data_IF_430929336586
#
_entry.id   IF_430929336586
#
_cell.length_a   1.000
_cell.length_b   1.000
_cell.length_c   1.000
_cell.angle_alpha   90.00
_cell.angle_beta   90.00
_cell.angle_gamma   90.00
#
_symmetry.space_group_name_H-M   'P 1'
#
loop_
_entity.id
_entity.type
_entity.pdbx_description
1 polymer ?
#
# COMPACT_ATOMS: atom_id res chain seq x y z
N UNK A 1 -17.63 3.14 -20.23
CA UNK A 1 -17.50 3.56 -18.59
C UNK A 1 -16.34 4.50 -18.65
N UNK A 2 -16.76 5.81 -20.00
CA UNK A 2 -15.28 6.94 -19.38
C UNK A 2 -15.30 7.62 -18.57
N UNK A 3 -16.13 8.10 -17.79
CA UNK A 3 -16.74 9.14 -16.22
C UNK A 3 -15.73 7.95 -15.43
N UNK A 4 -16.32 6.94 -14.52
CA UNK A 4 -15.80 6.40 -13.99
C UNK A 4 -14.38 6.12 -13.64
N UNK A 5 -13.90 5.87 -15.24
CA UNK A 5 -12.56 5.46 -15.23
C UNK A 5 -11.72 6.76 -14.73
N UNK A 6 -12.25 8.24 -15.47
CA UNK A 6 -11.65 9.53 -15.11
C UNK A 6 -11.89 9.95 -13.75
N UNK A 7 -13.01 9.66 -13.29
CA UNK A 7 -13.38 9.81 -11.74
C UNK A 7 -11.95 9.27 -10.73
N UNK A 8 -12.14 8.01 -10.98
CA UNK A 8 -10.90 7.37 -9.97
C UNK A 8 -9.48 7.87 -10.34
N UNK A 9 -9.07 7.99 -11.16
CA UNK A 9 -7.97 8.47 -11.79
C UNK A 9 -7.78 10.34 -11.13
N UNK A 10 -8.65 10.81 -10.85
CA UNK A 10 -8.88 12.42 -10.14
C UNK A 10 -8.60 11.56 -9.09
N UNK A 11 -9.22 11.09 -8.67
CA UNK A 11 -8.80 11.08 -6.78
C UNK A 11 -7.50 10.35 -6.64
N UNK A 12 -7.04 9.82 -7.36
CA UNK A 12 -5.88 9.31 -7.27
C UNK A 12 -4.27 10.18 -7.87
N UNK A 13 -4.77 11.50 -8.11
CA UNK A 13 -4.05 12.13 -8.77
C UNK A 13 -3.13 12.60 -7.55
N UNK A 14 -2.00 12.95 -7.35
CA UNK A 14 -1.18 13.45 -6.40
C UNK A 14 -0.93 14.87 -6.41
N UNK A 15 -1.16 15.46 -5.99
CA UNK A 15 -0.95 17.01 -5.55
C UNK A 15 -0.09 17.38 -4.93
N UNK A 16 1.04 17.65 -5.22
CA UNK A 16 2.16 18.00 -4.62
C UNK A 16 2.23 19.46 -3.95
N UNK A 17 1.41 20.41 -4.08
CA UNK A 17 1.16 21.92 -3.60
C UNK A 17 0.62 21.19 -2.36
N UNK A 18 -0.19 20.15 -2.05
CA UNK A 18 -0.67 19.32 -0.93
C UNK A 18 0.35 19.17 -0.29
N UNK A 19 0.89 18.18 -0.32
CA UNK A 19 2.21 17.70 0.30
C UNK A 19 2.70 18.61 0.62
N UNK A 20 3.18 20.13 0.04
CA UNK A 20 4.12 20.78 0.32
C UNK A 20 3.18 21.70 2.12
N UNK A 21 1.75 21.85 1.38
CA UNK A 21 1.53 22.33 2.60
C UNK A 21 1.66 22.10 4.04
N UNK A 22 0.55 20.63 3.70
CA UNK A 22 0.47 20.11 4.84
C UNK A 22 1.31 18.81 5.12
N UNK A 23 2.33 18.33 4.32
CA UNK A 23 3.46 17.53 4.60
C UNK A 23 2.77 16.10 3.80
N UNK A 24 3.84 14.79 3.98
CA UNK A 24 3.27 13.50 3.32
C UNK A 24 2.58 12.75 3.44
N UNK A 25 2.69 13.04 5.26
CA UNK A 25 1.77 12.10 5.86
C UNK A 25 0.21 12.65 6.08
N UNK A 26 -0.24 13.76 5.72
CA UNK A 26 -1.35 14.15 5.84
C UNK A 26 -2.01 14.47 5.06
N UNK A 27 -1.24 14.27 3.94
CA UNK A 27 -1.56 14.27 2.44
C UNK A 27 -1.92 13.05 1.45
N UNK A 28 -1.21 11.51 1.88
CA UNK A 28 -1.42 10.75 2.40
C UNK A 28 -2.57 10.22 2.93
N UNK A 29 -3.03 10.48 3.81
CA UNK A 29 -4.03 10.14 4.57
C UNK A 29 -5.33 10.71 4.05
N UNK A 30 -5.13 11.95 3.66
CA UNK A 30 -6.52 12.25 2.83
C UNK A 30 -6.95 11.48 1.65
N UNK A 31 -5.56 10.91 0.91
CA UNK A 31 -5.93 10.39 -0.49
C UNK A 31 -6.16 8.27 -0.01
N UNK A 32 -5.66 8.49 1.16
CA UNK A 32 -6.48 7.10 1.65
C UNK A 32 -7.81 6.97 1.77
N UNK A 33 -7.86 7.76 2.54
CA UNK A 33 -9.12 7.84 3.02
C UNK A 33 -10.62 8.48 2.10
N UNK A 34 -9.74 9.12 1.07
CA UNK A 34 -10.83 8.96 -0.08
C UNK A 34 -10.77 8.78 -1.04
N UNK A 35 -10.14 7.24 -0.78
CA UNK A 35 -10.08 6.37 -1.81
C UNK A 35 -11.01 4.87 -1.14
N UNK A 36 -11.56 5.51 0.02
CA UNK A 36 -12.30 4.57 0.91
C UNK A 36 -11.06 3.49 1.73
N UNK A 37 -9.57 3.51 2.29
CA UNK A 37 -8.98 3.04 2.88
C UNK A 37 -8.62 3.52 3.95
N UNK A 38 -8.08 2.92 5.03
CA UNK A 38 -7.74 3.30 6.12
C UNK A 38 -6.87 3.40 6.42
N UNK A 39 -6.37 5.04 7.78
CA UNK A 39 -4.69 4.53 8.57
C UNK A 39 -4.61 4.79 9.97
N UNK A 40 -3.64 4.63 10.13
CA UNK A 40 -3.50 4.33 12.01
C UNK A 40 -2.43 5.13 12.07
N UNK A 41 -2.10 5.70 13.07
CA UNK A 41 -1.14 6.60 13.22
C UNK A 41 -0.20 6.05 14.29
N UNK A 42 1.32 6.51 14.26
CA UNK A 42 2.10 5.89 15.59
C UNK A 42 1.62 6.52 17.03
N UNK A 43 1.65 5.34 17.57
CA UNK A 43 1.62 5.88 19.43
C UNK A 43 -0.38 5.89 19.32
N UNK A 44 -1.02 5.66 18.63
CA UNK A 44 -2.78 5.42 18.72
C UNK A 44 -3.03 4.28 18.19
N UNK A 45 -4.30 3.63 18.87
CA UNK A 45 -4.39 2.51 18.76
C UNK A 45 -6.10 2.38 17.75
N UNK A 46 -6.52 4.01 17.24
CA UNK A 46 -7.52 4.66 16.63
C UNK A 46 -7.23 4.57 15.03
N UNK A 47 -7.77 3.70 14.71
CA UNK A 47 -7.90 3.99 12.80
C UNK A 47 -8.70 5.66 12.45
N UNK A 48 -8.32 5.81 11.67
CA UNK A 48 -8.95 6.93 11.16
C UNK A 48 -10.07 6.27 9.89
N UNK A 49 -11.19 6.68 9.77
CA UNK A 49 -11.87 6.11 8.89
C UNK A 49 -12.92 7.22 7.86
N UNK A 50 -13.05 8.56 8.77
CA UNK A 50 -13.63 9.96 8.16
C UNK A 50 -13.33 10.71 7.39
N UNK A 51 -13.09 10.88 6.40
CA UNK A 51 -12.22 11.84 6.02
C UNK A 51 -12.36 13.42 6.84
N UNK A 52 -13.66 13.28 6.55
CA UNK A 52 -14.00 15.09 7.54
C UNK A 52 -13.55 15.14 9.35
N UNK A 53 -13.23 13.71 9.70
CA UNK A 53 -12.73 13.49 11.01
C UNK A 53 -11.22 13.32 11.21
N UNK A 54 -10.15 13.40 10.11
CA UNK A 54 -8.86 13.44 10.32
C UNK A 54 -8.61 14.56 11.31
N UNK A 55 -7.46 14.04 12.04
CA UNK A 55 -6.61 15.41 13.13
C UNK A 55 -6.61 16.16 12.46
N UNK A 56 -6.98 17.57 13.28
CA UNK A 56 -6.43 19.18 13.28
C UNK A 56 -5.66 19.20 14.18
N UNK A 57 -4.44 19.48 13.80
CA UNK A 57 -3.49 19.71 14.23
C UNK A 57 -1.83 19.88 14.04
N UNK A 58 -0.66 20.02 15.05
CA UNK A 58 0.46 20.31 14.52
C UNK A 58 1.08 19.78 13.28
N UNK A 59 1.33 21.09 12.23
CA UNK A 59 1.86 20.32 11.02
C UNK A 59 3.28 18.79 11.44
N UNK A 60 2.85 17.79 10.74
CA UNK A 60 4.23 16.91 11.11
C UNK A 60 3.53 16.31 12.32
N UNK A 61 2.68 16.45 13.07
CA UNK A 61 2.52 15.78 14.63
C UNK A 61 1.83 13.86 14.20
N UNK A 62 1.21 14.10 13.39
CA UNK A 62 0.15 12.43 12.88
C UNK A 62 1.30 11.39 11.69
N UNK A 63 1.92 10.35 12.33
CA UNK A 63 2.87 9.69 11.36
C UNK A 63 2.32 8.61 11.21
N UNK A 64 1.91 7.98 9.33
CA UNK A 64 1.37 7.13 9.76
C UNK A 64 2.11 5.68 9.64
N UNK A 65 1.47 4.73 10.25
CA UNK A 65 2.05 3.39 10.95
C UNK A 65 1.96 2.32 9.88
N UNK A 66 0.18 2.44 9.77
CA UNK A 66 -0.65 1.02 9.09
C UNK A 66 -1.46 1.68 8.43
N UNK A 67 -1.51 0.95 7.33
CA UNK A 67 -2.43 1.17 6.09
C UNK A 67 -3.62 0.42 5.64
N UNK A 68 -4.86 0.66 6.09
CA UNK A 68 -5.78 -0.89 5.54
C UNK A 68 -6.44 -0.19 4.40
N UNK A 69 -6.00 -0.54 2.86
CA UNK A 69 -6.90 -0.51 2.07
C UNK A 69 -7.95 -1.67 1.83
N UNK A 70 -8.75 -2.14 2.13
CA UNK A 70 -9.89 -3.23 2.29
C UNK A 70 -11.04 -2.79 1.07
N UNK A 71 -11.24 -2.94 0.30
CA UNK A 71 -12.17 -2.36 -1.30
C UNK A 71 -12.21 -0.82 -1.21
N UNK A 72 -10.54 -0.59 -1.19
CA UNK A 72 -10.09 0.69 -1.78
C UNK A 72 -9.51 1.12 -3.14
N UNK A 73 -10.58 2.09 -3.41
CA UNK A 73 -10.03 2.47 -4.96
C UNK A 73 -8.80 2.81 -5.17
N UNK A 74 -7.74 2.82 -5.15
CA UNK A 74 -6.05 2.95 -4.93
C UNK A 74 -6.07 2.54 -5.88
N UNK A 75 -4.89 3.36 -6.63
CA UNK A 75 -4.29 2.55 -7.92
C UNK A 75 -2.85 3.22 -8.35
N UNK A 76 -2.11 2.65 -9.15
CA UNK A 76 -0.69 3.04 -9.07
C UNK A 76 -0.82 4.95 -9.19
N UNK A 77 -1.08 5.86 -9.79
CA UNK A 77 -1.55 6.88 -9.90
C UNK A 77 -0.94 7.35 -8.66
N UNK A 78 -1.68 7.48 -7.49
CA UNK A 78 -1.58 7.90 -6.56
C UNK A 78 -0.72 7.46 -5.46
N UNK A 79 0.30 6.50 -6.26
CA UNK A 79 1.36 5.87 -5.02
C UNK A 79 2.58 6.43 -4.51
N UNK A 80 2.79 7.61 -5.76
CA UNK A 80 3.77 8.61 -4.93
C UNK A 80 3.54 9.56 -3.69
N UNK A 81 2.49 9.03 -3.60
CA UNK A 81 1.97 10.16 -1.87
C UNK A 81 2.75 9.02 -1.00
N UNK A 82 2.87 7.99 -0.73
CA UNK A 82 4.05 7.00 -0.44
C UNK A 82 5.32 7.79 -0.27
N UNK A 83 5.87 8.45 -0.83
CA UNK A 83 7.43 8.87 -1.30
C UNK A 83 7.37 9.13 0.07
N UNK A 84 7.10 10.07 0.57
CA UNK A 84 7.51 11.03 1.91
C UNK A 84 6.83 10.40 3.56
N UNK A 85 6.37 9.21 3.26
CA UNK A 85 6.32 8.46 4.06
C UNK A 85 7.02 7.13 5.35
N UNK A 86 7.99 8.19 6.18
CA UNK A 86 8.50 7.34 6.66
C UNK A 86 8.94 6.15 7.93
N UNK A 87 7.59 6.44 8.34
CA UNK A 87 7.07 5.02 9.29
C UNK A 87 5.75 4.34 8.87
N UNK A 88 5.59 4.03 7.79
CA UNK A 88 4.75 2.91 7.56
C UNK A 88 5.37 1.39 7.51
N UNK A 89 4.72 0.55 8.86
CA UNK A 89 5.24 -0.64 9.37
C UNK A 89 4.40 -1.66 8.58
N UNK A 90 2.96 -1.52 8.38
CA UNK A 90 1.89 -2.29 7.86
C UNK A 90 1.12 -2.00 6.39
N UNK A 91 1.07 -2.74 5.68
CA UNK A 91 0.31 -2.31 4.68
C UNK A 91 -0.47 -3.27 4.68
N UNK A 92 -2.33 -3.81 4.65
CA UNK A 92 -3.13 -4.48 3.85
C UNK A 92 -3.74 -3.94 2.79
N UNK A 93 -3.84 -4.40 1.57
CA UNK A 93 -4.47 -4.60 0.56
C UNK A 93 -5.33 -5.62 0.51
N UNK A 94 -6.50 -5.16 0.35
CA UNK A 94 -7.77 -6.39 0.52
C UNK A 94 -8.91 -6.37 -0.65
N UNK A 95 -9.15 -6.97 -1.47
CA UNK A 95 -10.39 -6.84 -2.52
C UNK A 95 -10.11 -5.27 -3.39
N UNK A 96 -8.88 -4.79 -3.66
CA UNK A 96 -8.40 -3.66 -4.40
C UNK A 96 -8.27 -3.83 -5.57
N UNK A 97 -9.23 -3.49 -6.19
CA UNK A 97 -9.71 -4.44 -7.67
C UNK A 97 -8.56 -3.35 -8.76
N UNK A 98 -8.20 -2.40 -8.58
CA UNK A 98 -7.13 -1.64 -9.28
C UNK A 98 -5.75 -1.92 -9.28
N UNK A 99 -5.46 -2.32 -8.03
CA UNK A 99 -3.46 -2.87 -7.91
C UNK A 99 -3.37 -4.02 -8.93
N UNK A 100 -2.72 -3.92 -9.71
CA UNK A 100 -1.73 -4.83 -10.29
C UNK A 100 -0.05 -4.62 -10.22
N UNK A 101 0.41 -5.19 -11.00
CA UNK A 101 1.83 -5.24 -10.77
C UNK A 101 2.70 -3.83 -10.53
N UNK A 102 2.14 -3.13 -11.57
CA UNK A 102 3.04 -1.79 -11.64
C UNK A 102 2.59 -0.99 -9.89
N UNK A 103 1.65 -1.17 -9.53
CA UNK A 103 1.31 -1.01 -8.04
C UNK A 103 2.69 -1.15 -6.83
N UNK A 104 2.56 -2.52 -7.57
CA UNK A 104 3.24 -3.85 -6.33
C UNK A 104 5.04 -2.88 -6.52
N UNK A 105 5.36 -2.86 -7.89
CA UNK A 105 6.73 -2.30 -8.45
C UNK A 105 7.13 -0.96 -7.83
N UNK A 106 6.11 -0.39 -7.90
CA UNK A 106 6.07 1.43 -7.63
C UNK A 106 6.36 1.31 -5.74
N UNK A 107 5.52 0.59 -5.26
CA UNK A 107 5.62 0.18 -3.70
C UNK A 107 7.25 -0.19 -3.43
N UNK A 108 7.50 -1.24 -3.95
CA UNK A 108 8.54 -2.09 -3.93
C UNK A 108 10.08 -1.08 -3.76
N UNK A 109 9.54 0.00 -5.05
CA UNK A 109 10.86 1.21 -5.69
C UNK A 109 10.94 2.37 -4.20
N UNK A 110 9.54 2.34 -3.33
CA UNK A 110 9.88 3.47 -2.14
C UNK A 110 10.78 3.62 -1.48
N UNK A 111 11.87 4.27 -1.72
CA UNK A 111 12.77 3.91 -0.71
C UNK A 111 12.79 4.20 0.72
N UNK A 112 11.85 4.78 1.40
CA UNK A 112 11.43 4.92 2.71
C UNK A 112 10.64 3.43 3.15
N UNK A 113 9.80 2.83 2.18
CA UNK A 113 9.07 1.27 2.51
C UNK A 113 10.25 0.48 2.21
N UNK A 114 10.79 0.47 1.24
CA UNK A 114 12.03 -0.77 1.39
C UNK A 114 12.72 -0.53 2.86
N UNK A 115 12.81 0.88 3.90
CA UNK A 115 13.37 1.29 5.50
C UNK A 115 12.73 0.27 6.29
N UNK A 116 11.35 1.18 6.08
CA UNK A 116 10.23 1.20 7.30
C UNK A 116 9.25 -0.32 7.28
N UNK A 117 9.01 -0.70 6.14
CA UNK A 117 7.82 -1.88 5.88
C UNK A 117 8.05 -2.84 5.93
N UNK A 118 7.11 -3.44 6.99
CA UNK A 118 7.50 -4.84 7.87
C UNK A 118 6.15 -6.01 7.33
N UNK A 119 5.49 -5.50 7.15
CA UNK A 119 4.07 -6.21 7.41
C UNK A 119 3.14 -5.96 5.92
N UNK A 120 3.16 -6.74 4.94
CA UNK A 120 2.31 -6.84 3.79
C UNK A 120 1.08 -7.95 3.73
N UNK A 121 0.14 -7.68 3.59
CA UNK A 121 -0.83 -8.21 3.25
C UNK A 121 -1.76 -8.24 2.10
N UNK A 122 -1.63 -9.21 1.27
CA UNK A 122 -2.52 -8.91 -0.79
C UNK A 122 -3.28 -9.59 -0.37
N UNK A 123 -4.68 -9.48 -0.55
CA UNK A 123 -6.08 -10.66 -0.28
C UNK A 123 -6.41 -10.11 -1.40
N UNK A 124 -7.30 -10.91 -2.14
CA UNK A 124 -8.48 -11.03 -3.28
C UNK A 124 -8.37 -9.75 -4.55
N UNK A 125 -7.00 -9.64 -4.88
CA UNK A 125 -6.40 -8.49 -5.43
C UNK A 125 -6.23 -9.29 -6.99
N UNK A 126 -7.12 -9.38 -7.75
CA UNK A 126 -7.67 -10.41 -8.90
C UNK A 126 -6.02 -10.17 -10.12
N UNK A 127 -5.80 -8.46 -10.06
CA UNK A 127 -4.99 -8.12 -11.17
C UNK A 127 -3.65 -8.57 -10.81
N UNK A 128 -3.25 -8.82 -9.58
CA UNK A 128 -1.68 -9.32 -9.14
C UNK A 128 -1.24 -10.53 -9.75
N UNK A 129 -0.04 -10.74 -10.32
CA UNK A 129 0.20 -11.83 -10.69
C UNK A 129 1.58 -12.43 -10.01
N UNK A 130 2.36 -13.23 -10.71
CA UNK A 130 3.76 -13.43 -9.94
C UNK A 130 4.89 -12.46 -9.99
N UNK A 131 4.62 -11.41 -11.35
CA UNK A 131 6.02 -10.52 -11.46
C UNK A 131 5.47 -9.58 -10.52
N UNK A 132 4.07 -9.14 -9.84
CA UNK A 132 3.83 -7.96 -8.77
C UNK A 132 4.42 -8.71 -7.50
N UNK A 133 4.76 -9.89 -7.28
CA UNK A 133 4.71 -10.43 -6.10
C UNK A 133 6.52 -10.48 -5.93
N UNK A 134 6.68 -10.83 -7.23
CA UNK A 134 8.50 -10.97 -7.31
C UNK A 134 8.92 -9.62 -6.92
N UNK A 135 8.19 -8.44 -7.62
CA UNK A 135 8.67 -7.14 -7.24
C UNK A 135 8.98 -6.40 -5.72
N UNK A 136 8.49 -7.17 -5.29
CA UNK A 136 8.56 -7.23 -3.82
C UNK A 136 10.01 -7.66 -3.10
N UNK A 137 11.00 -7.98 -3.86
CA UNK A 137 12.16 -8.22 -3.31
C UNK A 137 13.18 -6.77 -2.62
N UNK A 138 12.53 -5.74 -3.71
CA UNK A 138 13.56 -4.60 -3.14
C UNK A 138 13.13 -4.12 -1.66
N UNK A 139 12.28 -4.53 -0.88
CA UNK A 139 11.45 -4.64 0.41
C UNK A 139 12.22 -5.18 1.56
N UNK A 140 13.51 -4.60 1.64
CA UNK A 140 14.40 -5.82 2.49
C UNK A 140 14.43 -5.91 3.54
N UNK A 141 13.37 -4.99 4.09
CA UNK A 141 13.21 -5.10 6.02
C UNK A 141 11.58 -5.99 6.12
N UNK A 142 10.84 -5.87 5.57
CA UNK A 142 9.91 -6.82 5.25
C UNK A 142 9.69 -8.38 5.64
N UNK A 143 9.20 -8.35 7.01
CA UNK A 143 9.19 -9.54 7.83
C UNK A 143 8.28 -10.75 7.77
N UNK A 144 6.96 -10.23 7.03
CA UNK A 144 5.83 -10.72 6.90
C UNK A 144 5.19 -10.69 5.58
N UNK A 145 4.72 -11.68 4.88
CA UNK A 145 4.74 -11.11 3.23
C UNK A 145 2.86 -11.93 3.53
N UNK A 146 1.38 -11.76 3.53
CA UNK A 146 0.05 -12.76 3.70
C UNK A 146 -0.31 -12.77 2.25
N UNK A 147 -0.35 -13.92 1.36
CA UNK A 147 -1.26 -13.65 0.01
C UNK A 147 -2.07 -14.85 0.03
N UNK A 148 -3.16 -14.06 -0.18
CA UNK A 148 -4.40 -14.85 -0.18
C UNK A 148 -5.41 -14.63 -1.61
N UNK A 149 -6.26 -15.64 -1.90
CA UNK A 149 -7.31 -15.44 -3.45
C UNK A 149 -6.54 -14.04 -4.36
N UNK A 150 -5.66 -14.99 -4.87
CA UNK A 150 -4.88 -13.80 -6.08
C UNK A 150 -4.72 -15.11 -7.78
N UNK A 151 -6.09 -15.15 -8.19
CA UNK A 151 -5.93 -16.28 -9.14
C UNK A 151 -5.08 -16.03 -10.24
N UNK A 152 -4.39 -14.34 -10.23
CA UNK A 152 -3.26 -14.34 -10.82
C UNK A 152 -1.95 -14.77 -10.87
N UNK A 153 -1.54 -15.74 -9.58
CA UNK A 153 -0.75 -16.22 -9.72
C UNK A 153 -0.37 -17.76 -10.19
N UNK A 154 -0.02 -17.91 -10.82
CA UNK A 154 0.38 -19.48 -11.42
C UNK A 154 1.67 -19.95 -11.43
N UNK A 155 2.87 -19.43 -10.58
CA UNK A 155 4.04 -20.25 -10.57
C UNK A 155 3.89 -20.26 -9.45
N UNK A 156 3.34 -20.34 -8.71
CA UNK A 156 3.59 -20.29 -6.75
C UNK A 156 4.80 -20.72 -6.63
N UNK A 157 5.06 -21.73 -6.49
CA UNK A 157 6.70 -22.56 -6.40
C UNK A 157 7.87 -21.71 -6.67
N UNK A 158 7.73 -21.39 -8.33
CA UNK A 158 8.59 -20.69 -8.49
C UNK A 158 8.96 -18.99 -8.16
N UNK A 159 7.80 -18.27 -7.77
CA UNK A 159 7.59 -17.25 -7.02
C UNK A 159 8.04 -16.97 -5.76
N UNK A 160 7.49 -18.13 -5.09
CA UNK A 160 7.90 -17.95 -3.44
C UNK A 160 9.65 -18.77 -3.34
N UNK A 161 10.35 -19.02 -4.32
CA UNK A 161 11.76 -19.39 -4.06
C UNK A 161 12.31 -18.26 -4.51
N UNK A 162 12.09 -17.40 -5.79
CA UNK A 162 12.56 -16.10 -6.04
C UNK A 162 12.73 -15.14 -5.12
N UNK A 163 11.11 -15.03 -4.31
CA UNK A 163 11.39 -14.46 -2.75
C UNK A 163 12.02 -14.56 -1.76
N UNK A 164 11.97 -15.79 -1.65
CA UNK A 164 12.86 -16.61 -0.63
C UNK A 164 14.42 -15.95 -0.76
N UNK A 165 14.61 -16.49 -1.99
CA UNK A 165 15.99 -15.81 -2.10
C UNK A 165 16.75 -14.60 -2.10
N UNK A 166 15.43 -13.81 -2.40
CA UNK A 166 16.04 -12.54 -1.78
C UNK A 166 15.90 -11.96 -0.92
N UNK A 167 14.81 -12.52 0.01
CA UNK A 167 14.54 -12.14 1.17
C UNK A 167 14.48 -13.22 2.29
N UNK A 168 15.46 -14.29 2.53
CA UNK A 168 15.71 -15.35 3.51
C UNK A 168 15.01 -15.32 4.52
N UNK A 169 14.80 -14.25 5.30
CA UNK A 169 14.25 -14.10 6.41
C UNK A 169 12.42 -13.49 6.45
N UNK A 170 11.85 -13.61 5.06
CA UNK A 170 10.49 -13.19 4.94
C UNK A 170 10.19 -14.61 5.99
N UNK A 171 8.99 -14.26 6.45
CA UNK A 171 7.24 -15.00 6.81
C UNK A 171 7.13 -15.40 5.54
N UNK A 172 6.52 -15.74 5.01
CA UNK A 172 5.75 -16.08 3.98
C UNK A 172 4.56 -17.04 4.16
N UNK A 173 3.34 -16.50 4.68
CA UNK A 173 1.98 -17.42 4.55
C UNK A 173 1.03 -17.29 3.28
N UNK A 174 1.02 -17.76 2.60
CA UNK A 174 0.14 -18.79 1.42
C UNK A 174 -1.51 -19.14 1.60
N UNK A 175 -2.11 -18.97 1.19
CA UNK A 175 -3.60 -19.21 0.61
C UNK A 175 -4.16 -19.14 -0.58
N UNK A 176 -3.30 -19.59 -1.76
CA UNK A 176 -3.64 -19.83 -2.84
C UNK A 176 -4.05 -21.29 -3.15
N UNK A 177 -5.14 -21.51 -4.25
CA UNK A 177 -5.77 -22.33 -4.61
C UNK A 177 -5.04 -22.73 -5.77
#
# INVERSE_FOLDING_TARGET
RPFWGWLNAVFNKVDYERIEAVGPDRAASEWLLRCGALVRYQGYQKWQKDYNGLPTGPLGKYKIEAINATESCIMYRGFDYLDGLEHVTEIKLQKCIYIQDACLQRLSETKNLQKSLLQLRIISCGNVTDKGIIALHRLTNLEYLYLSDLPGIREKETTVRVLQQALPNLELELDLE
#
